data_IF_173732236130
#
_entry.id   IF_173732236130
#
_cell.length_a   1.000
_cell.length_b   1.000
_cell.length_c   1.000
_cell.angle_alpha   90.00
_cell.angle_beta   90.00
_cell.angle_gamma   90.00
#
_symmetry.space_group_name_H-M   'P 1'
#
loop_
_entity.id
_entity.type
_entity.pdbx_description
1 polymer ?
#
# COMPACT_ATOMS: atom_id res chain seq x y z
N UNK A 1 10.63 -18.33 -35.92
CA UNK A 1 9.65 -18.75 -36.01
C UNK A 1 9.07 -17.57 -34.71
N UNK A 2 8.79 -15.99 -35.43
CA UNK A 2 8.89 -15.16 -34.48
C UNK A 2 7.43 -15.30 -33.84
N UNK A 3 6.85 -15.51 -32.95
CA UNK A 3 5.94 -15.20 -32.44
C UNK A 3 5.74 -13.54 -31.84
N UNK A 4 4.62 -13.13 -32.73
CA UNK A 4 4.47 -11.86 -32.38
C UNK A 4 3.26 -11.63 -31.14
N UNK A 5 3.78 -10.85 -29.99
CA UNK A 5 2.86 -10.60 -28.95
C UNK A 5 1.90 -9.63 -29.26
N UNK A 6 0.27 -10.45 -29.13
CA UNK A 6 -1.01 -9.66 -29.70
C UNK A 6 -0.62 -8.52 -28.54
N UNK A 7 -0.88 -6.98 -29.45
CA UNK A 7 -1.42 -5.70 -28.60
C UNK A 7 -2.40 -5.88 -28.56
N UNK A 8 -2.34 -5.86 -26.62
CA UNK A 8 -3.89 -5.79 -26.39
C UNK A 8 -4.65 -4.39 -26.60
N UNK A 9 -5.60 -4.62 -27.05
CA UNK A 9 -6.42 -3.12 -27.58
C UNK A 9 -6.35 -1.72 -26.34
N UNK A 10 -6.00 -0.80 -26.95
CA UNK A 10 -6.36 0.17 -25.89
C UNK A 10 -7.22 0.54 -25.57
N UNK A 11 -7.61 0.36 -24.33
CA UNK A 11 -8.81 0.18 -23.76
C UNK A 11 -9.01 2.39 -23.41
N UNK A 12 -10.10 2.56 -23.48
CA UNK A 12 -10.81 3.88 -23.72
C UNK A 12 -9.59 4.31 -22.18
N UNK A 13 -9.13 6.05 -22.28
CA UNK A 13 -8.57 6.31 -21.01
C UNK A 13 -9.26 6.71 -19.89
N UNK A 14 -8.44 6.25 -18.88
CA UNK A 14 -9.71 6.28 -17.52
C UNK A 14 -10.19 7.83 -17.45
N UNK A 15 -11.20 7.51 -16.57
CA UNK A 15 -11.96 8.92 -16.37
C UNK A 15 -11.93 8.74 -14.73
N UNK A 16 -12.09 10.03 -14.56
CA UNK A 16 -12.04 10.92 -12.77
C UNK A 16 -13.34 9.38 -12.25
N UNK A 17 -13.07 9.17 -10.88
CA UNK A 17 -13.99 8.23 -10.22
C UNK A 17 -14.50 9.50 -9.41
N UNK A 18 -16.19 9.14 -9.20
CA UNK A 18 -16.65 10.17 -8.92
C UNK A 18 -16.57 10.14 -7.59
N UNK A 19 -16.18 11.18 -6.61
CA UNK A 19 -16.20 11.50 -5.12
C UNK A 19 -17.00 11.35 -4.40
N UNK A 20 -17.08 10.53 -3.16
CA UNK A 20 -18.44 11.11 -2.79
C UNK A 20 -18.70 12.16 -1.62
N UNK A 21 -19.75 12.72 -1.34
CA UNK A 21 -19.50 13.98 -0.47
C UNK A 21 -18.81 13.55 0.74
N UNK A 22 -18.97 12.46 1.73
CA UNK A 22 -18.31 12.37 2.68
C UNK A 22 -16.83 12.59 2.13
N UNK A 23 -16.23 11.85 0.73
CA UNK A 23 -14.91 12.40 0.41
C UNK A 23 -14.43 13.47 0.11
N UNK A 24 -15.42 13.94 -0.17
CA UNK A 24 -15.09 15.97 -0.64
C UNK A 24 -15.14 16.58 0.76
N UNK A 25 -16.38 16.16 1.26
CA UNK A 25 -15.81 16.93 3.16
C UNK A 25 -15.04 17.02 3.80
N UNK A 26 -14.42 15.12 3.88
CA UNK A 26 -12.73 15.03 4.14
C UNK A 26 -11.56 15.76 3.48
N UNK A 27 -11.41 16.05 1.80
CA UNK A 27 -11.03 16.66 1.35
C UNK A 27 -10.84 17.88 1.31
N UNK A 28 -12.11 18.75 1.79
CA UNK A 28 -12.02 20.13 2.23
C UNK A 28 -11.84 20.33 3.25
N UNK A 29 -11.62 19.62 4.25
CA UNK A 29 -10.42 19.98 5.31
C UNK A 29 -9.58 19.76 5.48
N UNK A 30 -8.28 19.37 4.96
CA UNK A 30 -8.03 18.60 4.31
C UNK A 30 -6.73 19.99 3.82
N UNK A 31 -7.33 20.42 2.78
CA UNK A 31 -7.29 21.61 1.71
C UNK A 31 -7.15 22.94 2.51
N UNK A 32 -8.26 23.06 3.53
CA UNK A 32 -8.71 24.11 4.37
C UNK A 32 -6.89 24.34 5.50
N UNK A 33 -6.38 23.03 5.45
CA UNK A 33 -4.55 23.66 6.31
C UNK A 33 -3.66 24.18 5.60
N UNK A 34 -4.09 24.68 4.33
CA UNK A 34 -3.41 25.04 3.35
C UNK A 34 -3.49 26.57 3.46
N UNK A 35 -2.27 27.57 2.98
CA UNK A 35 -3.23 29.01 1.76
C UNK A 35 -4.03 28.24 0.90
N UNK A 36 -4.73 29.30 -0.34
CA UNK A 36 -5.86 28.86 -0.71
C UNK A 36 -4.98 28.56 -1.85
N UNK A 37 -3.49 29.26 -2.72
CA UNK A 37 -2.69 29.09 -3.55
C UNK A 37 -1.93 27.91 -3.24
N UNK A 38 -2.18 27.35 -2.18
CA UNK A 38 -1.23 25.76 -2.03
C UNK A 38 -2.13 24.45 -1.45
N UNK A 39 -3.02 24.51 -2.42
CA UNK A 39 -4.33 23.54 -1.59
C UNK A 39 -3.58 22.23 -2.42
N UNK A 40 -2.81 22.39 -3.64
CA UNK A 40 -1.79 20.75 -3.64
C UNK A 40 -1.26 20.08 -2.96
N UNK A 41 -0.83 21.20 -1.90
CA UNK A 41 -0.29 20.40 -0.74
C UNK A 41 -0.82 19.62 0.41
N UNK A 42 -2.39 19.09 0.07
CA UNK A 42 -2.76 18.42 0.52
C UNK A 42 -3.17 17.03 -0.28
N UNK A 43 -2.31 16.81 -1.05
CA UNK A 43 -2.47 15.35 -2.36
C UNK A 43 -1.89 14.78 -1.42
N UNK A 44 -1.17 14.26 -0.63
CA UNK A 44 -0.79 12.96 0.52
C UNK A 44 -2.16 12.89 1.30
N UNK A 45 -2.70 13.72 1.93
CA UNK A 45 -3.51 14.11 2.72
C UNK A 45 -5.12 12.91 2.19
N UNK A 46 -5.48 13.81 0.61
CA UNK A 46 -6.27 12.75 -0.66
C UNK A 46 -6.34 12.02 -1.02
N UNK A 47 -5.23 11.67 -1.62
CA UNK A 47 -4.64 10.06 -1.82
C UNK A 47 -4.92 8.94 -0.66
N UNK A 48 -4.59 9.52 1.00
CA UNK A 48 -4.87 8.52 1.79
C UNK A 48 -6.02 8.32 2.40
N UNK A 49 -6.95 9.54 1.81
CA UNK A 49 -8.40 9.43 2.50
C UNK A 49 -8.86 8.51 1.29
N UNK A 50 -8.92 8.51 -0.04
CA UNK A 50 -9.27 7.55 -1.08
C UNK A 50 -8.53 6.44 -0.53
N UNK A 51 -7.56 5.77 -0.54
CA UNK A 51 -6.85 4.46 -0.17
C UNK A 51 -7.87 3.91 1.23
N UNK A 52 -8.04 5.20 1.70
CA UNK A 52 -8.77 4.55 3.04
C UNK A 52 -10.60 3.75 2.78
N UNK A 53 -10.60 4.50 1.75
CA UNK A 53 -12.19 4.02 1.52
C UNK A 53 -12.47 3.39 0.32
N UNK A 54 -10.88 3.01 -1.04
CA UNK A 54 -11.47 2.19 -2.02
C UNK A 54 -10.70 0.68 -1.60
N UNK A 55 -9.14 0.38 -0.28
CA UNK A 55 -8.19 -0.17 -0.29
C UNK A 55 -7.40 0.43 -1.05
N UNK A 56 -7.36 0.90 -2.18
CA UNK A 56 -6.23 0.94 -3.10
C UNK A 56 -6.39 2.28 -4.09
N UNK A 57 -5.22 3.07 -4.16
CA UNK A 57 -5.31 4.09 -5.17
C UNK A 57 -5.50 3.73 -6.69
N UNK A 58 -6.63 3.57 -7.40
CA UNK A 58 -6.39 3.64 -8.96
C UNK A 58 -6.12 4.52 -9.67
N UNK A 59 -5.88 4.16 -11.02
CA UNK A 59 -5.78 5.50 -12.12
C UNK A 59 -6.74 6.73 -12.22
N UNK A 60 -8.33 6.15 -11.91
CA UNK A 60 -9.00 6.60 -11.72
C UNK A 60 -9.31 7.69 -10.51
N UNK A 61 -8.80 7.10 -9.39
CA UNK A 61 -8.62 7.64 -8.53
C UNK A 61 -7.37 8.93 -8.35
N UNK A 62 -6.58 8.64 -9.12
CA UNK A 62 -5.55 9.51 -8.83
C UNK A 62 -6.12 10.91 -9.96
N UNK A 63 -6.46 10.94 -11.13
CA UNK A 63 -7.27 11.70 -11.67
C UNK A 63 -8.51 12.38 -11.13
N UNK A 64 -9.15 11.98 -10.53
CA UNK A 64 -10.03 12.65 -9.22
C UNK A 64 -9.76 13.47 -8.39
N UNK A 65 -8.41 12.93 -7.57
CA UNK A 65 -7.97 14.02 -7.02
C UNK A 65 -6.67 14.86 -7.08
N UNK A 66 -6.34 14.20 -8.55
CA UNK A 66 -5.63 15.95 -9.29
C UNK A 66 -6.84 17.04 -10.33
N UNK A 67 -8.21 16.84 -10.35
CA UNK A 67 -9.12 17.33 -10.87
C UNK A 67 -9.40 18.30 -9.77
N UNK A 68 -9.63 17.64 -8.24
CA UNK A 68 -10.18 18.19 -6.91
C UNK A 68 -8.94 19.37 -6.67
N UNK A 69 -7.96 18.94 -6.56
CA UNK A 69 -6.99 20.38 -6.09
C UNK A 69 -6.54 20.57 -7.29
N UNK A 70 -6.84 20.51 -8.65
CA UNK A 70 -6.59 21.48 -9.96
C UNK A 70 -4.81 20.94 -10.18
N UNK A 71 -4.27 19.93 -10.16
CA UNK A 71 -3.00 19.74 -10.43
C UNK A 71 -2.53 18.98 -11.68
N UNK A 72 -1.79 18.71 -12.43
CA UNK A 72 -1.62 17.92 -13.56
C UNK A 72 -1.98 16.18 -12.79
N UNK A 73 -2.27 15.04 -13.84
CA UNK A 73 -2.31 13.98 -13.40
C UNK A 73 -0.97 13.66 -13.32
N UNK A 74 0.07 13.89 -14.07
CA UNK A 74 1.11 13.28 -13.94
C UNK A 74 2.00 13.25 -13.03
N UNK A 75 1.50 14.11 -12.00
CA UNK A 75 2.33 15.18 -10.52
C UNK A 75 1.63 14.08 -9.53
N UNK A 76 0.38 13.98 -9.77
CA UNK A 76 -0.48 12.79 -8.59
C UNK A 76 0.08 11.60 -8.90
N UNK A 77 0.63 11.32 -9.69
CA UNK A 77 1.06 10.19 -10.13
C UNK A 77 2.28 9.60 -9.81
N UNK A 78 3.07 10.47 -9.59
CA UNK A 78 4.44 10.78 -9.37
C UNK A 78 4.47 10.29 -7.89
N UNK A 79 3.08 11.49 -6.81
CA UNK A 79 3.43 10.82 -5.56
C UNK A 79 2.68 9.35 -5.28
N UNK A 80 2.04 8.97 -6.37
CA UNK A 80 1.85 7.29 -5.82
C UNK A 80 2.61 6.43 -5.95
N UNK A 81 3.96 6.43 -7.20
CA UNK A 81 4.14 5.90 -7.68
C UNK A 81 6.09 5.69 -6.63
N UNK A 82 6.00 7.18 -5.92
CA UNK A 82 7.15 7.35 -5.27
C UNK A 82 7.22 6.91 -3.67
N UNK A 83 5.54 7.25 -3.12
CA UNK A 83 5.50 6.72 -1.49
C UNK A 83 4.94 5.36 -1.61
N UNK A 84 5.72 4.44 -1.10
CA UNK A 84 5.07 3.29 -0.94
C UNK A 84 4.02 2.66 -0.24
N UNK A 85 3.22 3.46 0.54
CA UNK A 85 2.48 3.21 1.55
C UNK A 85 1.21 3.57 0.43
N UNK A 86 1.14 4.09 -0.88
CA UNK A 86 0.10 4.00 -1.77
C UNK A 86 0.18 2.49 -2.36
N UNK A 87 -0.78 2.06 -2.51
CA UNK A 87 -1.35 0.27 -2.84
C UNK A 87 -1.88 0.97 -4.28
N UNK A 88 -1.40 1.01 -5.60
CA UNK A 88 -1.62 0.79 -7.07
C UNK A 88 -2.50 -0.38 -7.63
N UNK A 89 -3.09 -1.33 -6.45
CA UNK A 89 -3.55 -2.89 -7.08
C UNK A 89 -4.20 -2.89 -5.87
N UNK A 90 -5.23 -3.41 -5.54
CA UNK A 90 -6.11 -4.12 -4.44
C UNK A 90 -4.91 -5.14 -3.82
N UNK A 91 -5.27 -4.56 -2.07
CA UNK A 91 -4.42 -5.39 -1.42
C UNK A 91 -5.24 -6.32 -0.29
N UNK A 92 -5.05 -7.66 0.00
CA UNK A 92 -5.41 -8.42 0.89
C UNK A 92 -5.25 -7.41 1.99
N UNK A 93 -6.51 -8.14 3.02
CA UNK A 93 -7.19 -7.20 4.36
C UNK A 93 -5.78 -6.93 5.37
N UNK A 94 -4.65 -7.63 5.37
CA UNK A 94 -3.58 -7.77 6.12
C UNK A 94 -2.71 -7.17 4.72
N UNK A 95 -1.93 -6.15 4.80
CA UNK A 95 -1.16 -5.93 4.18
C UNK A 95 0.20 -6.50 5.03
N UNK A 96 1.69 -6.93 4.61
CA UNK A 96 2.84 -7.11 5.96
C UNK A 96 3.67 -6.53 4.80
N UNK A 97 4.83 -5.34 5.13
CA UNK A 97 5.68 -4.82 4.83
C UNK A 97 6.63 -5.33 5.80
N UNK A 98 7.78 -6.08 5.39
CA UNK A 98 8.92 -7.03 5.70
C UNK A 98 10.43 -6.18 5.36
N UNK A 99 11.03 -5.22 6.34
CA UNK A 99 12.07 -4.92 6.13
C UNK A 99 12.92 -5.10 5.66
N UNK A 100 13.45 -4.76 4.72
CA UNK A 100 14.54 -5.55 3.69
C UNK A 100 15.90 -4.68 4.05
N UNK A 101 15.98 -3.29 4.43
CA UNK A 101 17.28 -2.93 4.37
C UNK A 101 18.31 -3.40 5.01
N UNK A 102 20.01 -2.99 5.05
CA UNK A 102 20.58 -3.84 5.46
C UNK A 102 21.01 -4.12 7.15
N UNK A 103 20.00 -3.56 7.63
CA UNK A 103 20.23 -3.82 9.28
C UNK A 103 19.75 -4.65 9.51
N UNK A 104 18.48 -5.10 9.43
CA UNK A 104 17.10 -6.01 9.03
C UNK A 104 17.73 -7.00 8.26
N UNK A 105 18.44 -6.77 7.41
CA UNK A 105 19.11 -8.38 6.16
C UNK A 105 20.14 -8.53 7.57
N UNK A 106 21.08 -8.25 7.71
CA UNK A 106 22.18 -8.36 8.54
C UNK A 106 21.49 -9.78 10.36
N UNK A 107 20.21 -8.81 10.75
CA UNK A 107 19.43 -9.55 11.93
C UNK A 107 18.49 -10.70 10.90
N UNK A 108 18.22 -11.22 10.09
CA UNK A 108 17.48 -11.82 9.66
C UNK A 108 15.83 -11.76 8.63
N UNK A 109 15.68 -10.38 8.34
CA UNK A 109 14.60 -9.76 7.49
C UNK A 109 14.44 -10.83 6.11
N UNK A 110 15.87 -10.85 5.55
CA UNK A 110 15.42 -11.73 4.26
C UNK A 110 14.90 -13.27 4.11
N UNK A 111 15.31 -13.71 5.57
CA UNK A 111 14.80 -14.83 5.85
C UNK A 111 13.54 -14.92 6.49
N UNK A 112 13.11 -14.02 7.41
CA UNK A 112 11.55 -13.39 7.90
C UNK A 112 10.84 -13.60 6.40
N UNK A 113 11.51 -12.45 5.38
CA UNK A 113 10.35 -12.08 4.07
C UNK A 113 9.82 -13.93 3.48
N UNK A 114 11.21 -14.62 3.41
CA UNK A 114 11.12 -15.87 2.87
C UNK A 114 10.20 -16.98 3.72
N UNK A 115 10.55 -16.90 4.84
CA UNK A 115 9.49 -17.79 5.84
C UNK A 115 8.06 -17.50 5.55
N UNK A 116 7.69 -16.14 5.58
CA UNK A 116 6.30 -15.45 5.23
C UNK A 116 6.17 -16.21 3.45
N UNK A 117 6.79 -15.86 2.83
CA UNK A 117 6.50 -16.27 1.40
C UNK A 117 5.90 -17.68 1.57
N UNK A 118 6.76 -18.39 2.33
CA UNK A 118 6.58 -20.21 2.43
C UNK A 118 5.05 -20.42 3.08
N UNK A 119 4.98 -19.74 4.54
CA UNK A 119 3.90 -19.67 5.47
C UNK A 119 2.69 -19.64 4.39
N UNK A 120 2.18 -18.54 3.98
CA UNK A 120 1.42 -18.07 3.32
C UNK A 120 1.06 -18.46 1.34
N UNK A 121 1.82 -19.80 0.94
CA UNK A 121 1.86 -19.70 -0.11
C UNK A 121 2.19 -18.84 -1.18
N UNK A 122 2.74 -17.68 -1.03
CA UNK A 122 2.89 -16.94 -2.13
C UNK A 122 4.22 -16.30 -2.69
N UNK A 123 4.14 -15.39 -3.42
CA UNK A 123 5.87 -14.89 -4.36
C UNK A 123 5.48 -13.57 -3.18
N UNK A 124 6.68 -12.80 -3.53
CA UNK A 124 7.11 -11.13 -2.88
C UNK A 124 6.11 -10.21 -3.72
N UNK A 125 5.67 -9.47 -3.29
CA UNK A 125 4.54 -8.82 -3.87
C UNK A 125 2.92 -9.40 -4.32
N UNK A 126 2.96 -10.80 -3.60
CA UNK A 126 1.24 -11.82 -3.98
C UNK A 126 0.29 -11.41 -2.75
N UNK A 127 -0.20 -11.68 -2.96
CA UNK A 127 -1.96 -11.85 -2.61
C UNK A 127 -2.12 -12.90 -2.41
N UNK A 128 -2.41 -13.52 -1.05
CA UNK A 128 -3.19 -14.82 -0.90
C UNK A 128 -4.83 -15.21 -1.54
N UNK A 129 -4.65 -16.49 -1.89
CA UNK A 129 -5.85 -16.77 -2.55
C UNK A 129 -7.15 -16.06 -2.19
N UNK A 130 -7.53 -16.76 -0.84
CA UNK A 130 -8.39 -15.72 0.56
C UNK A 130 -8.40 -14.45 0.33
N UNK A 131 -7.77 -13.71 -0.52
CA UNK A 131 -7.87 -12.26 -0.23
C UNK A 131 -7.17 -11.74 1.63
N UNK A 132 -6.72 -12.87 1.93
CA UNK A 132 -6.45 -12.10 3.30
C UNK A 132 -5.18 -11.21 3.65
N UNK A 133 -4.43 -11.91 2.76
CA UNK A 133 -2.83 -11.56 3.32
C UNK A 133 -1.55 -10.95 1.71
N UNK A 134 -1.47 -9.96 1.69
CA UNK A 134 -1.02 -9.25 0.94
C UNK A 134 0.51 -9.04 1.36
N UNK A 135 2.13 -9.67 1.11
CA UNK A 135 2.58 -9.42 1.01
C UNK A 135 4.06 -9.19 0.49
N UNK A 136 4.67 -8.19 1.06
CA UNK A 136 5.67 -7.05 0.20
C UNK A 136 7.21 -6.81 1.11
N UNK A 137 7.99 -6.46 0.52
CA UNK A 137 9.04 -6.21 0.62
C UNK A 137 9.13 -4.46 1.32
N UNK A 138 9.64 -4.06 2.26
CA UNK A 138 9.74 -2.84 2.53
C UNK A 138 10.82 -1.98 2.63
N UNK A 139 11.21 -0.93 2.65
CA UNK A 139 12.03 -0.10 3.04
C UNK A 139 12.12 0.19 4.32
N UNK A 140 13.31 0.68 4.42
CA UNK A 140 13.55 1.09 6.38
C UNK A 140 12.43 1.84 6.31
N UNK A 141 12.07 1.18 8.05
CA UNK A 141 10.78 1.74 9.05
C UNK A 141 11.46 2.38 10.36
N UNK A 142 13.08 2.85 10.28
CA UNK A 142 13.26 3.31 10.84
C UNK A 142 13.55 2.68 12.43
N UNK A 143 13.49 1.34 12.67
CA UNK A 143 13.40 0.88 13.90
C UNK A 143 14.39 -0.08 14.15
N UNK A 144 16.00 -0.15 13.40
CA UNK A 144 17.15 -0.55 12.98
C UNK A 144 17.84 -1.46 14.85
N UNK A 145 17.48 -0.67 15.69
CA UNK A 145 17.55 -1.76 17.18
C UNK A 145 16.58 -2.92 17.29
N UNK A 146 15.17 -2.56 16.63
CA UNK A 146 14.83 -3.64 16.91
C UNK A 146 14.48 -5.23 15.92
N UNK A 147 15.40 -4.71 15.11
CA UNK A 147 15.42 -5.53 13.86
C UNK A 147 15.03 -7.37 14.43
N UNK A 148 14.98 -8.47 13.77
CA UNK A 148 13.92 -7.86 12.03
C UNK A 148 12.83 -7.00 12.34
N UNK A 149 12.21 -6.27 11.76
CA UNK A 149 11.08 -5.36 11.80
C UNK A 149 9.92 -5.48 10.99
N UNK A 150 8.99 -5.71 10.63
CA UNK A 150 7.98 -5.61 9.79
C UNK A 150 6.60 -4.25 9.83
N UNK A 151 6.24 -4.30 9.09
CA UNK A 151 4.38 -3.33 9.21
C UNK A 151 3.40 -3.99 8.80
N UNK A 152 2.50 -3.95 9.51
CA UNK A 152 1.21 -4.77 9.12
C UNK A 152 0.16 -3.38 8.97
N UNK A 153 -0.30 -3.67 7.33
CA UNK A 153 -1.59 -2.21 7.18
C UNK A 153 -0.86 -0.76 7.49
N UNK A 154 0.48 -0.67 7.25
CA UNK A 154 1.52 0.33 7.68
C UNK A 154 0.95 1.44 8.98
N UNK A 155 0.99 0.15 9.55
CA UNK A 155 0.51 0.90 11.09
C UNK A 155 0.76 0.10 12.24
N UNK A 156 0.76 -0.92 11.82
CA UNK A 156 1.23 -1.81 13.45
C UNK A 156 2.75 -2.48 13.80
N UNK A 157 3.88 -1.81 13.90
CA UNK A 157 5.19 -2.37 14.02
C UNK A 157 5.07 -3.47 14.74
N UNK A 158 6.38 -4.49 13.82
CA UNK A 158 6.03 -5.58 14.83
C UNK A 158 7.56 -5.90 14.79
N UNK A 159 8.25 -5.72 15.97
CA UNK A 159 9.74 -6.03 16.58
C UNK A 159 10.23 -7.35 16.83
N UNK A 160 11.63 -7.63 16.48
CA UNK A 160 12.21 -8.63 16.98
C UNK A 160 11.76 -9.73 16.71
N UNK A 161 11.29 -10.05 15.08
CA UNK A 161 10.84 -10.86 14.48
C UNK A 161 11.63 -12.47 14.24
N UNK A 162 11.33 -13.26 15.17
CA UNK A 162 11.75 -14.36 15.32
C UNK A 162 10.42 -15.25 14.58
N UNK A 163 11.14 -16.49 13.90
CA UNK A 163 10.24 -17.70 13.47
C UNK A 163 8.89 -18.26 14.01
N UNK A 164 8.91 -18.04 15.18
CA UNK A 164 8.06 -18.15 16.01
C UNK A 164 7.12 -17.25 15.88
N UNK A 165 7.51 -16.08 16.32
CA UNK A 165 6.65 -14.56 16.56
C UNK A 165 6.10 -14.24 15.18
N UNK A 166 6.84 -14.81 14.02
CA UNK A 166 5.79 -14.70 12.42
C UNK A 166 4.77 -15.54 12.49
N UNK A 167 4.76 -16.93 12.88
CA UNK A 167 4.11 -17.96 12.71
C UNK A 167 2.74 -17.17 13.72
N UNK A 168 3.23 -17.08 14.83
CA UNK A 168 1.85 -16.32 16.39
C UNK A 168 1.21 -15.32 15.26
N UNK A 169 1.78 -14.34 14.77
CA UNK A 169 1.51 -13.18 14.04
C UNK A 169 0.42 -13.67 12.99
N UNK A 170 0.88 -14.47 11.89
CA UNK A 170 0.06 -14.60 10.79
C UNK A 170 -1.19 -15.20 11.72
N UNK A 171 -0.97 -16.88 12.77
CA UNK A 171 -2.51 -16.91 13.18
C UNK A 171 -3.08 -16.38 14.01
N UNK A 172 -2.57 -15.18 14.66
CA UNK A 172 -3.45 -14.30 15.10
C UNK A 172 -3.99 -13.19 14.68
N UNK A 173 -3.89 -13.05 13.04
CA UNK A 173 -4.24 -12.34 12.08
C UNK A 173 -5.15 -12.78 11.79
N UNK A 174 -5.27 -14.77 10.96
CA UNK A 174 -6.49 -14.85 10.90
C UNK A 174 -7.45 -15.32 11.79
N UNK A 175 -7.19 -15.39 13.23
CA UNK A 175 -7.80 -16.09 13.83
C UNK A 175 -8.77 -14.78 14.17
N UNK A 176 -8.61 -13.17 14.05
CA UNK A 176 -9.35 -11.66 14.06
C UNK A 176 -9.65 -11.62 12.99
N UNK A 177 -10.24 -12.67 11.94
CA UNK A 177 -10.83 -12.47 10.79
C UNK A 177 -12.14 -13.37 11.16
N UNK A 178 -11.95 -14.32 11.98
CA UNK A 178 -12.80 -15.59 11.84
C UNK A 178 -13.92 -14.69 13.19
N UNK A 179 -13.77 -13.46 14.27
CA UNK A 179 -14.35 -13.28 14.85
C UNK A 179 -15.27 -11.63 14.58
N UNK A 180 -14.91 -11.44 12.93
CA UNK A 180 -16.12 -10.15 12.41
C UNK A 180 -16.28 -10.48 11.80
#
# INVERSE_FOLDING_TARGET
MSSHASHSAAGAPPQPVALSESTRARFAREVAKYPAEQKQSAVMACLSILQQEQGHVSAEGELAVAEYLGMAPMAVHEVTTFYNMYNQHPVGRFKINVCTNLPCTLRGGGQALERLCQRLGVAVGGTTADGLFTLQPGECMGACADAPVLLVNDRNMCSFMSDDKLDQLIDGLRNAEGQA
#
